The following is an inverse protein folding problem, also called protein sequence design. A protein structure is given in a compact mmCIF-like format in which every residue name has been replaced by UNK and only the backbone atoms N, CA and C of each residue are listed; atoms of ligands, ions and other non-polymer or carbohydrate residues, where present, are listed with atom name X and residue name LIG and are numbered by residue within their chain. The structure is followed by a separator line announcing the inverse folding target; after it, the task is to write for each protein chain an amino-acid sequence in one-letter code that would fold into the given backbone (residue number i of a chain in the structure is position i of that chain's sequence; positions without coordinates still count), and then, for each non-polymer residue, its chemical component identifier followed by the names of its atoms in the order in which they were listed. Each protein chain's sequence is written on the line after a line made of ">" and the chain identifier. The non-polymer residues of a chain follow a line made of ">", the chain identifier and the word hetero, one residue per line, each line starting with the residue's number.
data_IF_332400147503
#
_entry.id   IF_332400147503
#
_cell.length_a   1.000
_cell.length_b   1.000
_cell.length_c   1.000
_cell.angle_alpha   90.00
_cell.angle_beta   90.00
_cell.angle_gamma   90.00
#
_symmetry.space_group_name_H-M   'P 1'
#
loop_
_entity.id
_entity.type
_entity.pdbx_description
1 polymer ?
#
# COMPACT_ATOMS: atom_id res chain seq x y z
N UNK A 1 -7.41 7.98 15.41
CA UNK A 1 -6.34 9.12 15.52
C UNK A 1 -4.23 8.48 15.67
N UNK A 2 -4.19 7.62 14.76
CA UNK A 2 -3.34 6.76 15.50
C UNK A 2 -1.56 7.85 14.86
N UNK A 3 -2.06 8.33 13.51
CA UNK A 3 -1.23 9.20 13.16
C UNK A 3 -0.83 10.46 14.12
N UNK A 4 -1.83 11.28 14.28
CA UNK A 4 -1.89 12.45 15.07
C UNK A 4 -1.05 12.16 16.07
N UNK A 5 -1.46 10.80 16.90
CA UNK A 5 -0.63 10.52 18.09
C UNK A 5 0.73 10.49 17.93
N UNK A 6 1.10 9.77 16.80
CA UNK A 6 2.07 10.06 16.82
C UNK A 6 3.28 10.78 16.69
N UNK A 7 2.83 12.05 15.52
CA UNK A 7 3.18 13.26 15.01
C UNK A 7 3.26 14.15 16.59
N UNK A 8 2.01 14.13 17.63
CA UNK A 8 2.21 14.73 18.94
C UNK A 8 2.74 14.14 20.04
N UNK A 9 2.88 12.95 19.79
CA UNK A 9 3.83 12.40 21.25
C UNK A 9 5.22 11.43 21.39
N UNK A 10 5.15 11.53 19.93
CA UNK A 10 6.26 10.57 19.56
C UNK A 10 5.87 9.19 19.27
N UNK A 11 4.72 8.83 19.84
CA UNK A 11 4.48 7.57 19.96
C UNK A 11 4.35 6.49 18.51
N UNK A 12 4.61 4.68 18.37
CA UNK A 12 5.00 4.18 17.26
C UNK A 12 4.05 4.46 15.97
N UNK A 13 4.84 5.03 14.91
CA UNK A 13 3.60 5.03 13.72
C UNK A 13 3.07 3.94 13.25
N UNK A 14 1.91 4.69 13.35
CA UNK A 14 0.51 3.61 12.19
C UNK A 14 1.18 2.44 10.69
N UNK A 15 1.31 1.62 11.17
CA UNK A 15 1.83 0.89 9.81
C UNK A 15 1.01 0.80 8.74
N UNK A 16 -0.65 0.92 8.62
CA UNK A 16 -1.69 1.16 7.56
C UNK A 16 -2.68 2.26 7.99
N UNK A 17 -3.40 2.89 7.05
CA UNK A 17 -4.47 2.78 7.43
C UNK A 17 -5.65 2.04 6.92
N UNK A 18 -6.70 2.59 6.27
CA UNK A 18 -7.77 2.00 5.93
C UNK A 18 -7.41 0.50 4.73
N UNK A 19 -5.90 0.87 4.21
CA UNK A 19 -5.59 -0.31 3.45
C UNK A 19 -5.19 -1.63 3.71
N UNK A 20 -5.59 -1.46 5.07
CA UNK A 20 -5.74 -2.83 6.10
C UNK A 20 -7.17 -4.05 5.39
N UNK A 21 -7.82 -2.95 4.93
CA UNK A 21 -9.50 -3.84 4.70
C UNK A 21 -9.14 -4.67 3.19
N UNK A 22 -7.69 -4.66 2.62
CA UNK A 22 -7.82 -5.09 0.88
C UNK A 22 -7.00 -6.30 1.22
N UNK A 23 -7.48 -7.29 0.54
CA UNK A 23 -7.17 -8.80 0.68
C UNK A 23 -5.49 -9.02 0.68
N UNK A 24 -4.99 -8.66 -0.04
CA UNK A 24 -3.75 -8.75 -0.15
C UNK A 24 -3.08 -8.28 0.71
N UNK A 25 -3.38 -7.44 1.89
CA UNK A 25 -2.61 -6.97 3.16
C UNK A 25 -3.16 -7.76 4.54
N UNK A 26 -4.95 -8.30 4.49
CA UNK A 26 -5.20 -8.51 5.21
C UNK A 26 -4.66 -10.28 5.38
N UNK A 27 -4.46 -10.58 4.94
CA UNK A 27 -4.34 -12.24 4.94
C UNK A 27 -2.60 -12.44 4.89
N UNK A 28 -1.89 -11.29 4.92
CA UNK A 28 -0.12 -11.27 5.06
C UNK A 28 -0.52 -11.39 6.66
N UNK A 29 1.14 -12.38 6.96
CA UNK A 29 0.91 -12.17 8.46
C UNK A 29 1.71 -10.91 9.37
N UNK A 30 1.11 -10.33 10.53
CA UNK A 30 1.02 -9.82 10.87
C UNK A 30 2.10 -8.42 10.95
N UNK A 31 3.42 -9.13 10.60
CA UNK A 31 4.92 -8.98 10.87
C UNK A 31 5.15 -8.17 9.04
N UNK A 32 4.67 -8.88 8.40
CA UNK A 32 4.74 -8.80 6.74
C UNK A 32 3.38 -7.25 6.28
N UNK A 33 2.48 -7.41 7.30
CA UNK A 33 1.56 -6.49 6.51
C UNK A 33 1.58 -5.16 6.31
N UNK A 34 3.12 -4.72 7.23
CA UNK A 34 3.35 -3.08 7.16
C UNK A 34 3.98 -2.93 5.73
N UNK A 35 4.94 -3.78 5.09
CA UNK A 35 5.76 -4.04 4.21
C UNK A 35 4.93 -4.01 3.00
N UNK A 36 3.30 -5.26 3.21
CA UNK A 36 2.64 -4.61 2.04
C UNK A 36 1.74 -3.56 2.01
N UNK A 37 1.02 -3.06 3.13
CA UNK A 37 0.82 -2.04 3.17
C UNK A 37 1.07 -0.80 2.01
N UNK A 38 2.74 -0.49 2.64
CA UNK A 38 3.64 0.08 1.54
C UNK A 38 3.91 0.06 0.22
N UNK A 39 4.12 -1.21 -0.58
CA UNK A 39 4.02 -1.61 -1.58
C UNK A 39 2.73 -1.24 -1.97
N UNK A 40 1.35 -1.71 -1.76
CA UNK A 40 0.04 -1.28 -1.79
C UNK A 40 -0.30 0.48 -2.16
N UNK A 41 0.17 0.60 -1.32
CA UNK A 41 0.06 3.11 -1.09
C UNK A 41 1.01 3.30 -2.64
N UNK A 42 2.10 2.61 -2.70
CA UNK A 42 2.35 3.20 -3.90
C UNK A 42 2.32 2.82 -5.08
N UNK A 43 1.68 1.82 -5.25
CA UNK A 43 1.08 1.56 -6.52
C UNK A 43 -0.32 2.70 -6.60
N UNK A 44 -1.15 2.41 -5.87
CA UNK A 44 -2.05 3.59 -5.60
C UNK A 44 -1.79 4.57 -5.98
N UNK A 45 -0.29 5.48 -6.02
CA UNK A 45 -0.17 6.59 -6.09
C UNK A 45 0.00 7.15 -6.98
N UNK A 46 0.68 5.70 -8.14
CA UNK A 46 0.64 5.67 -9.65
C UNK A 46 -0.44 5.77 -10.61
N UNK A 47 -1.43 5.05 -10.14
CA UNK A 47 -2.65 4.73 -10.52
C UNK A 47 -3.65 6.08 -10.77
N UNK A 48 -3.71 6.81 -9.72
CA UNK A 48 -4.50 8.07 -9.32
C UNK A 48 -3.96 8.82 -10.18
N UNK A 49 -2.25 8.87 -10.38
CA UNK A 49 -1.21 10.18 -10.91
C UNK A 49 -2.01 9.85 -12.92
N UNK A 50 -2.11 8.44 -12.98
CA UNK A 50 -2.35 8.18 -14.10
C UNK A 50 -3.95 8.56 -14.64
N UNK A 51 -4.78 8.29 -13.30
CA UNK A 51 -6.61 8.86 -13.59
C UNK A 51 -6.56 10.18 -13.63
N UNK A 52 -5.92 10.79 -13.45
CA UNK A 52 -6.00 12.52 -13.27
C UNK A 52 -5.42 13.08 -14.35
N UNK A 53 -4.13 12.38 -15.39
CA UNK A 53 -3.07 12.86 -16.19
C UNK A 53 -3.38 12.55 -17.43
N UNK A 54 -4.18 11.25 -17.41
CA UNK A 54 -4.39 10.31 -19.18
C UNK A 54 -3.29 10.45 -19.84
N UNK A 55 -2.14 9.79 -20.28
CA UNK A 55 -2.30 9.02 -21.32
C UNK A 55 -1.15 8.12 -21.20
N UNK A 56 -1.63 6.99 -21.81
CA UNK A 56 -0.55 5.44 -21.84
C UNK A 56 -0.53 4.96 -20.45
N UNK A 57 -1.18 4.75 -19.87
CA UNK A 57 -0.88 3.91 -18.67
C UNK A 57 -1.66 2.53 -18.78
N UNK A 58 -1.25 1.33 -18.61
CA UNK A 58 -1.68 -0.21 -18.12
C UNK A 58 -1.86 -0.48 -16.84
N UNK A 59 -3.31 -0.33 -16.75
CA UNK A 59 -3.46 -1.23 -15.42
C UNK A 59 -3.22 -2.72 -14.30
N UNK A 60 -2.75 -3.23 -16.19
CA UNK A 60 -2.31 -4.31 -16.34
C UNK A 60 -1.20 -4.84 -15.79
N UNK A 61 -0.34 -3.99 -16.32
CA UNK A 61 1.38 -3.86 -16.01
C UNK A 61 1.54 -3.52 -14.39
N UNK A 62 0.90 -2.80 -14.21
CA UNK A 62 0.36 -2.30 -12.76
C UNK A 62 -0.18 -3.19 -11.34
N UNK A 63 -0.63 -3.99 -11.92
CA UNK A 63 -1.44 -5.24 -11.27
C UNK A 63 0.00 -6.26 -10.75
N UNK A 64 0.25 -6.75 -12.23
CA UNK A 64 1.43 -7.63 -12.40
C UNK A 64 2.33 -7.36 -11.83
N UNK A 65 3.10 -6.08 -11.08
CA UNK A 65 4.44 -5.75 -11.06
C UNK A 65 3.51 -5.60 -9.57
N UNK A 66 2.95 -5.23 -8.36
CA UNK A 66 2.39 -5.81 -7.44
C UNK A 66 2.24 -6.87 -7.07
N UNK A 67 1.79 -8.13 -8.11
CA UNK A 67 1.69 -9.59 -7.70
C UNK A 67 2.93 -9.99 -7.22
N UNK A 68 4.26 -9.65 -8.28
CA UNK A 68 5.60 -10.02 -8.57
C UNK A 68 5.96 -9.56 -6.99
N UNK A 69 5.75 -8.35 -6.54
CA UNK A 69 6.36 -8.05 -5.06
C UNK A 69 5.50 -8.60 -4.11
N UNK A 70 4.45 -8.57 -3.76
CA UNK A 70 3.58 -9.09 -2.75
C UNK A 70 4.46 -10.76 -3.04
N UNK A 71 4.17 -11.56 -4.16
CA UNK A 71 4.86 -12.89 -4.15
C UNK A 71 6.07 -13.08 -3.46
N UNK A 72 7.17 -11.58 -3.79
CA UNK A 72 8.62 -11.94 -3.32
C UNK A 72 8.90 -11.69 -1.76
N UNK A 73 7.32 -11.04 -1.69
CA UNK A 73 7.54 -10.79 0.40
C UNK A 73 6.89 -12.23 1.22
N UNK A 74 6.53 -12.92 0.27
CA UNK A 74 5.88 -14.32 1.30
C UNK A 74 6.85 -15.05 1.37
#
# INVERSE_FOLDING_TARGET
>A
KALFRHVTTGAKPPKYGVLLHHPVINDLPKHLRGKGARILAGKISLAIRADVYGSGFSADKLNESLDKRIKNLK
#
